data_IF_922699950749
#
_entry.id   IF_922699950749
#
_cell.length_a   1.000
_cell.length_b   1.000
_cell.length_c   1.000
_cell.angle_alpha   90.00
_cell.angle_beta   90.00
_cell.angle_gamma   90.00
#
_symmetry.space_group_name_H-M   'P 1'
#
loop_
_entity.id
_entity.type
_entity.pdbx_description
1 polymer ?
#
# COMPACT_ATOMS: atom_id res chain seq x y z
N UNK A 1 20.30 -39.73 50.85
CA UNK A 1 20.03 -38.09 51.14
C UNK A 1 20.33 -38.07 49.87
N UNK A 2 19.14 -37.81 49.33
CA UNK A 2 18.72 -36.89 47.62
C UNK A 2 19.23 -35.54 48.09
N UNK A 3 20.15 -34.54 47.23
CA UNK A 3 20.30 -33.24 47.21
C UNK A 3 18.71 -32.68 46.24
N UNK A 4 17.82 -32.05 46.53
CA UNK A 4 17.54 -31.50 46.38
C UNK A 4 17.88 -29.71 45.88
N UNK A 5 18.39 -29.22 44.23
CA UNK A 5 18.37 -28.16 43.74
C UNK A 5 17.53 -26.54 43.82
N UNK A 6 17.27 -26.11 45.61
CA UNK A 6 16.44 -25.02 44.88
C UNK A 6 16.82 -24.17 43.97
N UNK A 7 15.80 -24.28 42.63
CA UNK A 7 15.84 -23.21 41.76
C UNK A 7 15.32 -22.00 42.01
N UNK A 8 15.74 -20.76 42.01
CA UNK A 8 15.15 -19.44 42.47
C UNK A 8 14.35 -19.04 40.82
N UNK A 9 13.60 -18.67 40.63
CA UNK A 9 12.49 -18.62 39.63
C UNK A 9 12.79 -16.60 39.71
N UNK A 10 13.66 -15.84 39.19
CA UNK A 10 13.86 -14.24 39.26
C UNK A 10 12.87 -13.78 38.57
N UNK A 11 11.50 -13.50 38.63
CA UNK A 11 10.90 -12.69 38.32
C UNK A 11 11.08 -11.07 37.75
N UNK A 12 11.10 -10.90 36.72
CA UNK A 12 11.77 -10.10 36.11
C UNK A 12 10.24 -9.21 35.55
N UNK A 13 9.92 -8.29 36.48
CA UNK A 13 8.42 -7.23 36.79
C UNK A 13 8.91 -6.40 35.24
N UNK A 14 8.77 -6.59 33.80
CA UNK A 14 8.89 -5.37 32.74
C UNK A 14 7.71 -4.64 33.18
N UNK A 15 8.50 -3.36 33.61
CA UNK A 15 7.00 -2.16 33.60
C UNK A 15 6.92 -1.43 32.26
N UNK A 16 6.35 -1.52 32.03
CA UNK A 16 5.93 -0.52 30.71
C UNK A 16 5.61 0.42 30.83
N UNK A 17 6.58 1.44 30.92
CA UNK A 17 6.09 3.13 30.54
C UNK A 17 5.57 3.03 29.61
N UNK A 18 3.82 3.22 29.88
CA UNK A 18 2.93 4.13 29.02
C UNK A 18 3.56 5.33 29.10
N UNK A 19 4.06 5.47 28.35
CA UNK A 19 4.15 7.44 27.53
C UNK A 19 3.14 7.27 26.48
N UNK A 20 2.03 8.15 26.82
CA UNK A 20 0.77 8.28 26.26
C UNK A 20 1.33 8.62 24.36
N UNK A 21 1.36 7.81 24.03
CA UNK A 21 1.67 8.32 22.53
C UNK A 21 0.75 9.87 22.15
N UNK A 22 1.40 10.81 21.39
CA UNK A 22 0.69 11.54 21.23
C UNK A 22 -0.12 11.54 19.74
N UNK A 23 -1.15 12.00 19.65
CA UNK A 23 -2.70 11.38 18.93
C UNK A 23 -1.78 11.96 17.28
N UNK A 24 -0.60 12.23 16.94
CA UNK A 24 -0.12 12.42 15.69
C UNK A 24 0.73 11.52 15.07
N UNK A 25 1.07 10.80 16.27
CA UNK A 25 1.89 9.45 16.33
C UNK A 25 0.93 7.94 15.67
N UNK A 26 1.26 7.33 14.51
CA UNK A 26 1.01 6.40 13.98
C UNK A 26 2.27 5.34 14.59
N UNK A 27 1.56 4.12 14.54
CA UNK A 27 2.14 2.74 14.68
C UNK A 27 1.57 1.48 14.57
N UNK A 28 2.21 0.38 13.92
CA UNK A 28 2.01 -0.81 13.50
C UNK A 28 2.87 -1.69 13.30
N UNK A 29 2.77 -3.09 13.38
CA UNK A 29 3.87 -4.00 13.15
C UNK A 29 3.59 -4.97 11.98
N UNK A 30 4.53 -4.63 11.28
CA UNK A 30 4.99 -4.93 9.69
C UNK A 30 5.37 -5.97 9.98
N UNK A 31 5.97 -6.75 8.97
CA UNK A 31 6.41 -8.25 8.78
C UNK A 31 6.14 -9.64 7.99
N UNK A 32 5.35 -10.61 8.25
CA UNK A 32 4.91 -12.02 7.73
C UNK A 32 3.41 -10.79 6.84
N UNK A 33 2.47 -10.59 7.13
CA UNK A 33 1.41 -10.30 6.61
C UNK A 33 1.41 -8.81 5.67
N UNK A 34 0.76 -8.33 4.96
CA UNK A 34 0.53 -6.81 4.06
C UNK A 34 -0.64 -6.01 5.07
N UNK A 35 0.59 -4.99 5.70
CA UNK A 35 0.49 -4.08 6.22
C UNK A 35 0.75 -2.34 6.03
N UNK A 36 -0.49 -1.72 6.42
CA UNK A 36 -0.35 -0.16 6.22
C UNK A 36 -0.67 0.69 7.33
N UNK A 37 0.20 1.52 7.24
CA UNK A 37 0.42 2.60 8.30
C UNK A 37 -0.10 3.58 7.61
N UNK A 38 -1.45 4.46 8.15
CA UNK A 38 -1.63 5.53 7.95
C UNK A 38 -1.57 6.75 8.55
N UNK A 39 -1.76 7.93 8.23
CA UNK A 39 -1.38 8.94 9.04
C UNK A 39 -1.83 10.31 8.28
N UNK A 40 -2.91 10.69 8.38
CA UNK A 40 -3.85 11.49 7.42
C UNK A 40 -3.15 13.25 8.00
N UNK A 41 -3.04 13.29 9.05
CA UNK A 41 -2.73 14.81 9.72
C UNK A 41 -1.16 14.84 8.62
N UNK A 42 -0.29 14.12 9.00
CA UNK A 42 1.05 13.89 8.06
C UNK A 42 0.94 14.10 6.80
N UNK A 43 0.00 13.86 6.10
CA UNK A 43 -0.61 13.29 4.72
C UNK A 43 0.67 12.35 3.79
N UNK A 44 0.64 11.34 5.40
CA UNK A 44 1.64 10.04 5.17
C UNK A 44 1.51 8.47 5.08
N UNK A 45 1.50 7.71 4.27
CA UNK A 45 0.98 6.44 4.11
C UNK A 45 2.48 5.49 4.23
N UNK A 46 2.75 4.28 4.82
CA UNK A 46 3.63 3.10 4.64
C UNK A 46 3.03 2.16 4.16
N UNK A 47 3.37 1.52 2.86
CA UNK A 47 2.83 0.08 2.47
C UNK A 47 3.60 -0.75 2.75
N UNK A 48 3.77 -1.35 3.97
CA UNK A 48 4.34 -2.94 3.51
C UNK A 48 3.93 -4.29 3.09
N UNK A 49 4.28 -4.67 1.93
CA UNK A 49 3.68 -5.96 1.53
C UNK A 49 3.91 -7.20 2.27
N UNK A 50 3.91 -8.03 1.82
CA UNK A 50 3.86 -9.73 3.18
C UNK A 50 5.12 -10.19 2.53
N UNK A 51 6.40 -10.49 4.14
CA UNK A 51 7.31 -11.18 4.05
C UNK A 51 8.18 -10.15 3.72
N UNK A 52 8.18 -8.28 4.29
CA UNK A 52 8.90 -7.52 3.76
C UNK A 52 10.34 -7.25 5.11
N UNK A 53 10.10 -8.60 6.31
CA UNK A 53 11.19 -8.48 7.00
C UNK A 53 10.83 -10.01 7.63
N UNK A 54 11.90 -10.75 8.17
CA UNK A 54 11.90 -11.92 8.49
C UNK A 54 11.84 -12.18 9.63
N UNK A 55 11.83 -11.11 10.50
CA UNK A 55 11.36 -10.88 11.87
C UNK A 55 10.46 -9.46 11.91
N UNK A 56 9.10 -9.32 12.94
CA UNK A 56 8.34 -8.65 13.21
C UNK A 56 9.46 -7.28 13.65
N UNK A 57 8.38 -6.14 12.81
CA UNK A 57 9.21 -5.01 13.14
C UNK A 57 8.26 -3.92 13.54
N UNK A 58 7.92 -3.09 14.37
CA UNK A 58 7.48 -2.42 15.19
C UNK A 58 8.09 -0.92 14.61
N UNK A 59 6.96 -0.78 13.33
CA UNK A 59 6.93 1.12 12.63
C UNK A 59 6.51 1.77 13.34
N UNK A 60 7.04 2.96 13.56
CA UNK A 60 6.61 4.16 14.36
C UNK A 60 6.60 5.49 12.76
N UNK A 61 5.75 6.05 12.97
CA UNK A 61 5.93 7.32 11.75
C UNK A 61 5.66 8.32 12.33
N UNK A 62 6.44 9.60 12.27
CA UNK A 62 6.05 10.62 13.35
C UNK A 62 6.66 11.84 12.34
N UNK A 63 6.25 13.16 12.72
CA UNK A 63 6.01 14.44 11.69
C UNK A 63 8.11 14.45 12.49
N UNK A 64 8.92 14.94 11.14
CA UNK A 64 10.27 15.38 11.74
C UNK A 64 10.74 16.53 11.92
N UNK A 65 10.96 16.62 13.33
CA UNK A 65 11.71 17.86 13.52
C UNK A 65 12.23 18.83 12.73
N UNK A 66 11.64 19.93 12.49
CA UNK A 66 12.09 21.47 11.71
C UNK A 66 13.25 21.65 11.80
N UNK A 67 13.54 21.61 12.97
CA UNK A 67 15.02 22.44 13.51
C UNK A 67 16.11 21.32 12.94
N UNK A 68 15.85 19.92 12.48
CA UNK A 68 16.93 19.40 11.75
C UNK A 68 16.82 19.13 10.71
N UNK A 69 16.37 20.00 9.84
CA UNK A 69 16.06 19.66 8.26
C UNK A 69 16.78 20.35 7.82
N UNK A 70 18.38 19.84 7.34
CA UNK A 70 19.28 20.69 6.55
C UNK A 70 18.66 20.94 5.33
N UNK A 71 19.07 22.32 5.08
CA UNK A 71 18.61 22.86 3.67
C UNK A 71 19.47 22.39 2.44
N UNK A 72 19.15 21.96 1.44
CA UNK A 72 19.94 21.73 -0.15
C UNK A 72 19.49 22.56 -0.93
N UNK A 73 20.61 23.29 -1.58
CA UNK A 73 20.28 23.73 -2.48
C UNK A 73 19.50 23.61 -4.00
N UNK A 74 18.41 24.22 -4.58
CA UNK A 74 17.52 23.59 -5.53
C UNK A 74 16.39 22.86 -5.36
N UNK A 75 16.48 22.77 -3.51
CA UNK A 75 15.48 21.60 -2.95
C UNK A 75 14.33 22.54 -1.97
N UNK A 76 13.07 21.97 -2.40
CA UNK A 76 12.44 22.44 -1.60
C UNK A 76 11.24 21.36 -0.36
N UNK A 77 11.96 21.18 0.75
CA UNK A 77 10.94 20.28 1.46
C UNK A 77 9.79 20.41 2.09
N UNK A 78 8.82 19.91 1.31
CA UNK A 78 7.00 20.39 1.79
C UNK A 78 6.97 19.48 3.09
N UNK A 79 7.32 18.59 3.51
CA UNK A 79 7.17 17.88 4.62
C UNK A 79 7.72 16.92 4.94
N UNK A 80 8.65 16.59 5.80
CA UNK A 80 9.45 15.32 6.42
C UNK A 80 8.95 14.56 7.59
N UNK A 81 9.14 12.88 7.68
CA UNK A 81 8.59 11.91 8.28
C UNK A 81 9.67 11.63 8.70
N UNK A 82 10.33 11.25 10.34
CA UNK A 82 10.67 10.64 10.92
C UNK A 82 9.76 9.26 10.69
N UNK A 83 10.79 8.02 9.93
CA UNK A 83 10.17 6.72 10.24
C UNK A 83 11.40 5.41 11.03
N UNK A 84 10.78 5.06 12.34
CA UNK A 84 11.42 4.13 13.23
C UNK A 84 10.76 2.84 13.31
N UNK A 85 11.79 1.75 12.80
CA UNK A 85 11.29 0.30 12.31
C UNK A 85 12.30 -0.65 13.43
N UNK A 86 11.70 -1.00 14.65
CA UNK A 86 12.37 -1.23 15.51
C UNK A 86 11.90 -2.71 15.94
N UNK A 87 12.90 -3.75 15.96
CA UNK A 87 12.69 -5.17 16.49
C UNK A 87 12.57 -5.13 18.17
N UNK A 88 11.71 -5.04 18.71
CA UNK A 88 10.76 -4.83 20.30
C UNK A 88 11.64 -6.31 20.76
N UNK A 89 12.00 -7.57 20.41
CA UNK A 89 12.45 -8.44 20.70
C UNK A 89 13.62 -8.45 21.24
N UNK A 90 14.47 -7.93 20.01
CA UNK A 90 16.01 -7.88 19.74
C UNK A 90 16.62 -6.67 20.13
N UNK A 91 16.35 -5.50 20.42
CA UNK A 91 16.39 -4.03 20.49
C UNK A 91 16.85 -3.79 19.73
N UNK A 92 16.91 -3.97 18.08
CA UNK A 92 17.45 -3.31 17.17
C UNK A 92 16.83 -2.73 16.12
N UNK A 93 17.34 -1.47 15.84
CA UNK A 93 16.45 -0.92 14.61
C UNK A 93 17.12 -0.92 13.57
N UNK A 94 15.73 -1.38 12.43
CA UNK A 94 16.07 -1.76 11.12
C UNK A 94 17.02 -0.96 10.36
N UNK A 95 17.94 -1.24 9.53
CA UNK A 95 18.60 -0.38 8.06
C UNK A 95 17.44 -0.36 7.30
N UNK A 96 17.18 -1.78 6.46
CA UNK A 96 17.12 -1.92 5.02
C UNK A 96 15.68 -3.27 5.45
N UNK A 97 14.75 -3.63 4.53
CA UNK A 97 13.84 -4.19 4.27
C UNK A 97 14.23 -5.96 3.42
N UNK A 98 13.95 -6.96 3.13
CA UNK A 98 14.00 -7.96 2.82
C UNK A 98 13.41 -7.72 1.18
N UNK A 99 11.88 -6.62 1.31
CA UNK A 99 11.14 -6.21 -0.05
C UNK A 99 10.58 -4.71 0.34
N UNK A 100 10.86 -3.96 -1.06
CA UNK A 100 10.64 -3.00 -0.85
C UNK A 100 8.98 -2.60 -0.17
N UNK A 101 9.07 -1.94 0.45
CA UNK A 101 7.96 -1.08 1.38
C UNK A 101 7.06 0.21 0.09
N UNK A 102 6.43 0.75 0.45
CA UNK A 102 5.80 2.08 -0.43
C UNK A 102 5.48 3.10 0.02
N UNK A 103 6.57 3.30 0.57
CA UNK A 103 6.07 5.50 0.62
C UNK A 103 5.05 6.15 -0.08
N UNK A 104 4.20 6.88 0.95
CA UNK A 104 3.34 7.51 -0.07
C UNK A 104 3.38 9.10 0.83
N UNK A 105 3.23 9.87 0.42
CA UNK A 105 2.93 11.15 0.57
C UNK A 105 1.35 11.96 -0.27
N UNK A 106 0.59 12.20 0.66
CA UNK A 106 -0.61 13.33 -0.10
C UNK A 106 0.09 15.12 -0.32
N UNK A 107 -0.40 15.22 -1.51
CA UNK A 107 -0.17 16.63 -1.60
C UNK A 107 -1.71 17.50 -2.02
N UNK A 108 -1.87 18.48 -1.90
CA UNK A 108 -2.70 19.50 -2.52
C UNK A 108 -2.38 20.32 -3.50
N UNK A 109 -3.38 21.37 -3.66
CA UNK A 109 -3.15 22.55 -4.73
C UNK A 109 -2.24 23.90 -3.55
N UNK A 110 -2.49 23.39 -2.71
CA UNK A 110 -1.77 25.00 -2.04
C UNK A 110 -0.32 24.06 -1.67
N UNK A 111 -0.08 22.75 -1.39
CA UNK A 111 1.11 22.35 -1.41
C UNK A 111 1.47 22.48 -2.73
N UNK A 112 1.30 22.33 -4.02
CA UNK A 112 1.80 22.41 -5.22
C UNK A 112 1.84 24.22 -5.67
N UNK A 113 0.96 24.79 -5.27
CA UNK A 113 1.20 26.30 -5.43
C UNK A 113 2.01 27.13 -4.85
N UNK A 114 2.46 26.12 -3.20
CA UNK A 114 3.65 26.84 -2.33
C UNK A 114 4.91 26.16 -2.98
N UNK A 115 4.66 25.11 -3.43
CA UNK A 115 6.39 24.40 -3.77
C UNK A 115 6.77 24.59 -5.22
N UNK A 116 5.65 25.35 -5.96
CA UNK A 116 6.22 25.88 -7.01
C UNK A 116 6.08 27.58 -7.18
N UNK A 117 6.76 27.89 -5.83
CA UNK A 117 6.86 29.60 -6.13
C UNK A 117 5.25 30.39 -6.91
N UNK A 118 4.39 29.52 -6.58
CA UNK A 118 3.17 29.94 -7.16
C UNK A 118 2.74 30.24 -8.50
N UNK A 119 4.02 29.31 -9.53
CA UNK A 119 3.88 28.95 -10.95
C UNK A 119 3.29 28.14 -11.08
N UNK A 120 2.05 27.87 -11.33
CA UNK A 120 0.98 27.10 -11.70
C UNK A 120 1.40 26.31 -12.99
N UNK A 121 2.32 26.71 -13.83
CA UNK A 121 2.85 26.24 -15.22
C UNK A 121 3.81 25.63 -14.52
N UNK A 122 4.57 24.81 -13.60
CA UNK A 122 5.18 24.44 -13.81
C UNK A 122 4.90 22.46 -13.67
N UNK A 123 5.84 21.78 -13.98
CA UNK A 123 5.32 20.55 -14.32
C UNK A 123 5.27 19.57 -12.56
N UNK A 124 3.96 19.16 -12.07
CA UNK A 124 3.76 18.71 -10.95
C UNK A 124 4.56 17.13 -10.38
N UNK A 125 5.67 16.67 -11.79
CA UNK A 125 6.25 15.89 -11.67
C UNK A 125 7.55 16.07 -11.00
N UNK A 126 7.97 17.49 -10.22
CA UNK A 126 9.10 18.14 -10.20
C UNK A 126 8.59 17.41 -8.55
N UNK A 127 7.59 17.37 -7.46
CA UNK A 127 7.24 16.36 -6.91
C UNK A 127 8.08 14.94 -7.17
N UNK A 128 8.64 14.71 -5.64
CA UNK A 128 9.81 13.42 -5.46
C UNK A 128 9.39 13.40 -4.22
N UNK A 129 9.68 11.69 -3.62
CA UNK A 129 10.28 11.49 -2.09
C UNK A 129 11.51 11.38 -1.71
N UNK A 130 12.37 11.93 -1.34
CA UNK A 130 13.45 11.86 -0.85
C UNK A 130 13.74 11.04 0.51
N UNK A 131 14.70 9.90 0.60
CA UNK A 131 15.77 9.51 2.07
C UNK A 131 16.88 10.70 2.31
N UNK A 132 16.82 10.93 3.34
CA UNK A 132 17.50 11.72 3.92
C UNK A 132 19.34 10.49 4.08
N UNK A 133 20.19 11.25 3.21
CA UNK A 133 21.53 10.20 3.77
C UNK A 133 22.50 11.00 4.69
N UNK A 134 22.62 10.71 5.95
CA UNK A 134 23.38 11.26 7.19
C UNK A 134 24.81 11.47 6.58
N UNK A 135 25.47 10.58 5.58
CA UNK A 135 26.93 10.30 5.05
C UNK A 135 27.30 11.93 4.44
N UNK A 136 26.02 12.00 3.28
CA UNK A 136 26.10 12.90 2.32
C UNK A 136 25.67 14.49 2.85
N UNK A 137 25.13 14.38 3.39
CA UNK A 137 24.00 15.37 4.23
C UNK A 137 23.37 15.94 2.92
N UNK A 138 22.34 14.79 2.23
CA UNK A 138 21.75 15.25 1.24
C UNK A 138 20.40 14.54 0.97
N UNK A 139 19.48 14.37 0.26
CA UNK A 139 18.53 13.92 0.35
C UNK A 139 19.13 12.89 -1.15
N UNK A 140 18.94 11.42 -1.06
CA UNK A 140 18.38 10.36 -1.97
C UNK A 140 17.46 10.45 -2.78
N UNK A 141 17.25 10.98 -4.12
CA UNK A 141 15.69 10.87 -4.36
C UNK A 141 15.34 9.48 -4.43
N UNK A 142 14.41 9.34 -4.43
CA UNK A 142 13.49 7.80 -4.54
C UNK A 142 13.39 7.65 -6.12
N UNK A 143 12.78 6.74 -6.68
CA UNK A 143 12.19 7.30 -8.35
C UNK A 143 10.73 6.96 -8.02
N UNK A 144 9.95 8.10 -8.40
CA UNK A 144 9.07 8.14 -7.81
C UNK A 144 7.77 8.42 -8.63
N UNK A 145 6.57 7.93 -8.15
CA UNK A 145 5.44 8.19 -9.61
C UNK A 145 4.38 9.62 -8.75
N UNK A 146 4.05 10.39 -9.97
CA UNK A 146 2.87 11.39 -8.99
C UNK A 146 1.35 10.63 -9.65
N UNK A 147 0.74 10.93 -8.84
CA UNK A 147 -0.51 11.09 -9.15
C UNK A 147 -1.61 12.39 -8.57
N UNK A 148 -2.49 12.96 -10.05
CA UNK A 148 -2.70 14.15 -9.87
C UNK A 148 -3.85 14.37 -10.12
N UNK A 149 -4.63 14.87 -9.75
CA UNK A 149 -6.57 14.80 -10.16
C UNK A 149 -6.85 16.54 -10.18
N UNK A 150 -5.44 17.68 -10.32
CA UNK A 150 -6.16 18.84 -10.69
C UNK A 150 -6.18 19.93 -8.93
N UNK A 151 -6.53 19.01 -8.12
CA UNK A 151 -6.77 19.64 -6.48
C UNK A 151 -6.10 18.77 -5.38
N UNK A 152 -5.65 17.25 -5.78
CA UNK A 152 -5.04 16.75 -4.33
C UNK A 152 -3.79 15.50 -5.50
N UNK A 153 -3.21 15.24 -4.74
CA UNK A 153 -2.11 14.66 -5.01
C UNK A 153 -1.43 13.46 -4.18
N UNK A 154 -0.85 12.42 -4.84
CA UNK A 154 -0.02 11.70 -4.08
C UNK A 154 1.17 11.44 -4.98
N UNK A 155 2.20 11.48 -3.86
CA UNK A 155 3.35 10.75 -4.69
C UNK A 155 3.55 9.51 -3.82
N UNK A 156 4.49 8.65 -4.53
CA UNK A 156 4.96 7.05 -3.86
C UNK A 156 6.20 6.59 -4.40
N UNK A 157 6.83 6.08 -3.46
CA UNK A 157 8.02 5.92 -4.23
C UNK A 157 8.23 4.37 -3.36
N UNK A 158 8.80 3.40 -4.27
CA UNK A 158 9.39 2.22 -3.12
C UNK A 158 10.85 2.43 -2.71
N UNK A 159 11.09 1.59 -1.72
CA UNK A 159 12.33 1.62 -1.03
C UNK A 159 12.66 0.11 -0.32
N UNK A 160 13.80 0.11 0.00
CA UNK A 160 14.26 -1.39 0.80
C UNK A 160 14.85 -0.54 1.93
N UNK A 161 15.41 0.79 1.85
CA UNK A 161 15.52 2.01 3.36
C UNK A 161 14.43 1.63 4.08
N UNK A 162 14.93 0.93 5.43
CA UNK A 162 14.01 0.62 6.93
C UNK A 162 13.70 2.18 7.98
N UNK A 163 14.45 2.15 8.54
CA UNK A 163 14.80 3.05 9.20
C UNK A 163 15.31 4.88 8.43
N UNK A 164 14.70 5.58 9.24
CA UNK A 164 15.12 7.33 8.64
C UNK A 164 14.56 8.52 8.33
N UNK A 165 15.18 9.27 7.77
CA UNK A 165 13.84 10.47 7.51
C UNK A 165 13.55 10.49 5.89
N UNK A 166 12.12 10.44 6.01
CA UNK A 166 11.52 10.42 4.23
C UNK A 166 11.49 11.84 4.25
N UNK A 167 10.89 12.65 3.00
CA UNK A 167 10.11 13.82 2.50
C UNK A 167 9.80 13.64 1.27
N UNK A 168 8.53 14.59 1.40
CA UNK A 168 7.92 15.12 0.25
C UNK A 168 8.76 16.14 -0.43
N UNK A 169 9.71 16.23 -1.57
CA UNK A 169 10.30 17.37 -2.27
C UNK A 169 9.55 17.75 -3.22
N UNK A 170 10.23 18.96 -3.55
CA UNK A 170 9.97 20.01 -4.55
C UNK A 170 11.47 20.39 -5.59
N UNK A 171 11.55 19.60 -6.14
CA UNK A 171 13.45 20.41 -7.26
C UNK A 171 13.15 21.66 -7.89
N UNK A 172 13.71 22.19 -7.45
CA UNK A 172 13.60 23.75 -8.54
C UNK A 172 14.75 23.72 -9.35
N UNK A 173 15.75 22.29 -9.49
CA UNK A 173 16.94 22.41 -10.57
C UNK A 173 16.42 22.29 -12.00
N UNK A 174 17.14 22.58 -12.97
CA UNK A 174 16.29 22.87 -14.17
C UNK A 174 16.46 21.28 -14.63
N UNK A 175 17.70 20.60 -14.68
CA UNK A 175 17.88 19.28 -15.23
C UNK A 175 17.83 18.41 -14.41
N UNK A 176 16.77 18.14 -13.18
CA UNK A 176 16.33 17.86 -12.55
C UNK A 176 15.62 16.54 -13.70
N UNK A 177 15.73 15.17 -13.49
CA UNK A 177 14.75 14.44 -13.99
C UNK A 177 13.28 14.37 -13.00
N UNK A 178 11.96 14.69 -14.12
CA UNK A 178 10.62 14.72 -13.39
C UNK A 178 10.39 13.24 -13.04
N UNK A 179 9.55 13.20 -12.12
CA UNK A 179 8.86 12.22 -11.52
C UNK A 179 8.39 11.46 -12.59
N UNK A 180 7.75 10.14 -12.42
CA UNK A 180 6.62 10.32 -13.89
C UNK A 180 5.21 10.78 -13.21
N UNK A 181 4.69 11.26 -14.33
CA UNK A 181 3.13 11.84 -13.66
C UNK A 181 2.66 10.62 -14.52
N UNK A 182 1.75 9.53 -13.35
CA UNK A 182 1.10 8.47 -13.65
C UNK A 182 -0.48 8.54 -14.82
N UNK A 183 -0.74 8.41 -15.91
CA UNK A 183 -1.89 8.52 -16.03
C UNK A 183 -2.97 7.65 -15.75
N UNK A 184 -4.37 8.58 -15.59
CA UNK A 184 -5.72 7.65 -15.26
C UNK A 184 -5.64 6.80 -15.72
N UNK A 185 -6.37 5.78 -14.73
CA UNK A 185 -6.59 4.06 -15.07
C UNK A 185 -6.80 3.58 -13.82
N UNK A 186 -7.71 2.24 -13.66
CA UNK A 186 -8.03 1.35 -12.34
C UNK A 186 -6.53 0.10 -12.39
N UNK A 187 -5.83 0.85 -11.35
CA UNK A 187 -4.67 -0.06 -10.80
C UNK A 187 -5.23 -1.20 -10.14
N UNK A 188 -4.86 -2.24 -9.95
CA UNK A 188 -4.91 -3.41 -9.22
C UNK A 188 -3.63 -4.10 -8.26
N UNK A 189 -4.33 -3.81 -6.69
CA UNK A 189 -3.26 -4.49 -5.82
C UNK A 189 -3.69 -5.19 -5.17
N UNK A 190 -3.08 -6.66 -5.00
CA UNK A 190 -3.28 -7.92 -4.08
C UNK A 190 -1.83 -7.92 -3.16
N UNK A 191 -2.70 -7.73 -1.67
CA UNK A 191 -1.36 -7.38 -0.72
C UNK A 191 -0.21 -6.42 -0.91
N UNK A 192 -0.79 -5.67 -1.33
CA UNK A 192 0.07 -4.16 -1.77
C UNK A 192 0.93 -4.40 -2.90
N UNK A 193 1.21 -5.60 -3.46
CA UNK A 193 1.60 -5.99 -4.46
C UNK A 193 0.84 -5.73 -6.08
N UNK A 194 1.45 -4.73 -6.92
CA UNK A 194 0.37 -4.77 -8.01
C UNK A 194 0.64 -5.32 -8.59
N UNK A 195 -0.69 -5.82 -9.44
CA UNK A 195 -1.17 -6.80 -10.30
C UNK A 195 -0.39 -6.22 -12.01
N UNK A 196 0.04 -7.04 -12.34
CA UNK A 196 -0.57 -6.70 -14.30
C UNK A 196 -1.83 -7.51 -14.81
N UNK A 197 -2.38 -6.55 -15.70
CA UNK A 197 -3.27 -7.32 -16.39
C UNK A 197 -2.95 -7.07 -17.97
N UNK A 198 -3.77 -8.34 -19.08
CA UNK A 198 -3.41 -7.57 -20.40
C UNK A 198 -4.65 -7.02 -20.47
N UNK A 199 -5.38 -6.74 -19.94
CA UNK A 199 -6.70 -5.96 -20.48
C UNK A 199 -6.96 -5.34 -19.36
N UNK A 200 -7.12 -3.80 -19.37
CA UNK A 200 -7.83 -2.69 -18.35
C UNK A 200 -8.83 -2.91 -17.42
N UNK A 201 -9.15 -2.78 -16.45
CA UNK A 201 -10.22 -2.94 -15.62
C UNK A 201 -10.83 -1.24 -16.02
N UNK A 202 -11.85 -1.58 -15.48
CA UNK A 202 -13.28 -0.69 -15.84
C UNK A 202 -14.21 -0.53 -15.06
N UNK A 203 -14.78 1.33 -14.57
CA UNK A 203 -15.82 0.56 -14.05
C UNK A 203 -17.48 0.52 -14.57
N UNK A 204 -18.36 0.15 -14.13
CA UNK A 204 -19.67 0.02 -15.04
C UNK A 204 -20.74 -0.22 -13.82
N UNK A 205 -21.41 0.44 -13.56
CA UNK A 205 -22.77 0.43 -13.08
C UNK A 205 -22.20 1.08 -11.30
N UNK A 206 -21.21 2.04 -11.63
CA UNK A 206 -20.85 2.07 -10.06
C UNK A 206 -20.24 0.48 -9.42
N UNK A 207 -19.63 0.23 -10.21
CA UNK A 207 -18.74 -1.69 -10.17
C UNK A 207 -17.29 -1.56 -10.72
N UNK A 208 -16.23 -1.55 -9.79
CA UNK A 208 -14.46 -2.09 -10.73
C UNK A 208 -14.91 -3.40 -11.10
N UNK A 209 -14.81 -3.37 -12.30
CA UNK A 209 -15.07 -4.80 -13.53
C UNK A 209 -13.65 -5.29 -13.62
N UNK A 210 -13.01 -6.24 -13.36
CA UNK A 210 -11.69 -6.86 -13.69
C UNK A 210 -11.98 -8.47 -14.04
N UNK A 211 -10.87 -8.62 -14.94
CA UNK A 211 -10.40 -9.89 -15.80
C UNK A 211 -10.45 -11.06 -14.83
N UNK A 212 -11.41 -11.72 -14.58
CA UNK A 212 -11.63 -12.51 -13.34
C UNK A 212 -10.17 -13.76 -13.72
N UNK A 213 -9.93 -13.89 -14.20
CA UNK A 213 -8.53 -14.97 -14.13
C UNK A 213 -7.95 -14.15 -13.83
N UNK A 214 -7.55 -12.99 -13.61
CA UNK A 214 -5.85 -12.31 -13.23
C UNK A 214 -6.11 -12.12 -11.64
N UNK A 215 -7.44 -11.88 -11.21
CA UNK A 215 -7.63 -11.99 -10.05
C UNK A 215 -8.06 -13.28 -9.62
N UNK A 216 -9.01 -14.33 -9.95
CA UNK A 216 -9.10 -15.39 -9.41
C UNK A 216 -7.37 -15.83 -8.82
N UNK A 217 -6.41 -16.44 -9.99
CA UNK A 217 -4.95 -16.78 -9.49
C UNK A 217 -4.23 -15.84 -8.50
N UNK A 218 -4.59 -14.51 -8.41
CA UNK A 218 -4.00 -13.69 -7.69
C UNK A 218 -4.58 -14.12 -6.14
N UNK A 219 -5.69 -14.49 -6.18
CA UNK A 219 -6.53 -15.41 -4.68
C UNK A 219 -6.11 -16.76 -4.54
N UNK A 220 -5.33 -17.41 -5.35
CA UNK A 220 -5.17 -18.74 -5.27
C UNK A 220 -6.46 -19.73 -6.23
N UNK A 221 -7.28 -18.74 -6.21
CA UNK A 221 -8.73 -19.72 -7.22
C UNK A 221 -8.10 -20.24 -8.20
N UNK A 222 -8.28 -20.95 -8.61
CA UNK A 222 -8.73 -21.79 -10.66
C UNK A 222 -9.66 -21.60 -10.96
N UNK A 223 -10.04 -21.20 -11.98
CA UNK A 223 -10.93 -20.92 -12.92
C UNK A 223 -11.28 -21.82 -13.70
N UNK A 224 -12.75 -22.74 -13.58
CA UNK A 224 -13.34 -23.64 -14.79
C UNK A 224 -14.31 -23.23 -15.57
N UNK A 225 -14.46 -22.94 -16.95
CA UNK A 225 -15.33 -22.37 -18.13
C UNK A 225 -16.11 -23.99 -18.44
N UNK A 226 -17.22 -23.75 -17.93
CA UNK A 226 -18.25 -24.73 -18.51
C UNK A 226 -19.24 -23.90 -19.57
N UNK A 227 -19.17 -24.15 -20.59
CA UNK A 227 -19.32 -23.39 -21.76
C UNK A 227 -20.97 -23.65 -22.42
N UNK A 228 -21.28 -25.23 -21.86
CA UNK A 228 -22.88 -25.31 -22.40
C UNK A 228 -24.10 -24.85 -21.03
N UNK A 229 -23.73 -24.34 -20.39
CA UNK A 229 -24.16 -23.66 -19.25
C UNK A 229 -23.70 -21.80 -19.31
N UNK A 230 -22.79 -21.13 -19.78
CA UNK A 230 -21.99 -20.51 -19.65
C UNK A 230 -21.74 -19.73 -17.90
N UNK A 231 -21.30 -21.02 -17.42
CA UNK A 231 -20.78 -21.01 -16.52
C UNK A 231 -19.73 -20.90 -15.63
N UNK A 232 -18.68 -20.59 -15.17
CA UNK A 232 -17.49 -20.04 -14.17
C UNK A 232 -17.52 -20.95 -12.84
N UNK A 233 -16.50 -21.88 -12.52
CA UNK A 233 -16.18 -22.05 -11.42
C UNK A 233 -15.18 -21.79 -11.12
N UNK A 234 -15.22 -21.20 -9.77
CA UNK A 234 -13.36 -20.62 -9.25
C UNK A 234 -13.60 -21.56 -8.11
N UNK A 235 -12.24 -22.33 -7.83
CA UNK A 235 -12.49 -22.98 -7.05
C UNK A 235 -10.99 -22.74 -5.90
N UNK A 236 -11.14 -23.04 -4.56
CA UNK A 236 -9.81 -22.87 -4.11
C UNK A 236 -9.71 -23.40 -3.06
N UNK A 237 -9.11 -24.29 -2.68
CA UNK A 237 -9.14 -25.58 -1.44
C UNK A 237 -10.33 -26.25 -1.57
N UNK A 238 -11.24 -26.05 -0.87
CA UNK A 238 -12.59 -27.07 -0.66
C UNK A 238 -13.81 -25.78 -1.18
N UNK A 239 -13.73 -24.43 -1.18
CA UNK A 239 -14.33 -23.36 -1.21
C UNK A 239 -14.70 -23.38 -2.69
N UNK A 240 -16.13 -23.48 -2.97
CA UNK A 240 -16.00 -23.45 -5.13
C UNK A 240 -17.66 -22.31 -5.32
N UNK A 241 -16.81 -21.53 -5.68
CA UNK A 241 -18.14 -20.03 -6.00
C UNK A 241 -18.22 -20.34 -7.62
N UNK A 242 -19.04 -21.00 -8.14
CA UNK A 242 -20.22 -20.98 -9.38
C UNK A 242 -21.24 -19.61 -9.63
N UNK A 243 -20.42 -18.60 -11.30
CA UNK A 243 -21.24 -17.48 -11.19
C UNK A 243 -21.48 -18.00 -12.94
N UNK A 244 -22.10 -16.83 -13.44
CA UNK A 244 -23.12 -17.69 -15.12
C UNK A 244 -22.79 -15.94 -15.54
N UNK A 245 -22.56 -15.77 -16.30
CA UNK A 245 -22.46 -15.11 -17.36
C UNK A 245 -23.98 -14.18 -18.06
N UNK A 246 -24.27 -13.00 -17.48
CA UNK A 246 -25.08 -12.20 -17.80
C UNK A 246 -26.05 -12.30 -16.52
N UNK A 247 -26.01 -13.07 -15.98
CA UNK A 247 -26.43 -13.23 -14.74
C UNK A 247 -25.90 -12.76 -13.45
N UNK A 248 -27.07 -12.09 -12.04
CA UNK A 248 -26.30 -12.03 -10.94
C UNK A 248 -26.40 -12.51 -9.77
N UNK A 249 -27.00 -13.49 -10.15
CA UNK A 249 -27.25 -14.62 -9.11
C UNK A 249 -26.01 -15.78 -9.40
N UNK A 250 -25.08 -15.87 -8.05
CA UNK A 250 -24.35 -16.62 -8.33
C UNK A 250 -24.33 -17.80 -6.85
N UNK A 251 -22.96 -18.94 -6.89
CA UNK A 251 -23.53 -19.67 -5.77
C UNK A 251 -21.98 -20.26 -5.22
N UNK A 252 -22.11 -20.06 -3.18
CA UNK A 252 -21.10 -20.49 -2.98
C UNK A 252 -21.35 -21.98 -1.97
N UNK A 253 -20.86 -22.67 -2.94
CA UNK A 253 -21.57 -24.07 -2.10
C UNK A 253 -22.82 -24.24 -2.35
N UNK A 254 -23.62 -24.26 -1.75
CA UNK A 254 -25.14 -24.78 -1.77
C UNK A 254 -25.92 -23.41 -1.41
N UNK A 255 -24.90 -22.24 -1.29
CA UNK A 255 -25.79 -20.63 -0.62
C UNK A 255 -25.56 -19.53 -1.99
N UNK A 256 -26.90 -19.86 -2.03
CA UNK A 256 -26.72 -18.35 -2.86
C UNK A 256 -26.96 -16.70 -2.58
N UNK A 257 -25.67 -16.36 -3.72
CA UNK A 257 -25.22 -14.54 -3.55
C UNK A 257 -25.40 -14.46 -4.88
N UNK A 258 -25.55 -12.46 -4.29
CA UNK A 258 -26.07 -11.93 -5.58
C UNK A 258 -24.46 -11.06 -6.11
N UNK A 259 -24.48 -10.55 -7.22
CA UNK A 259 -23.79 -9.46 -7.37
C UNK A 259 -24.80 -8.05 -7.91
N UNK A 260 -23.95 -7.15 -7.60
CA UNK A 260 -24.54 -5.59 -8.34
C UNK A 260 -24.86 -5.55 -10.22
N UNK A 261 -23.48 -5.89 -10.44
CA UNK A 261 -23.55 -6.12 -11.90
C UNK A 261 -22.97 -7.96 -12.68
N UNK A 262 -23.78 -7.93 -13.38
CA UNK A 262 -23.81 -9.57 -14.21
C UNK A 262 -22.45 -9.49 -14.56
N UNK A 263 -21.51 -10.68 -14.07
CA UNK A 263 -20.30 -10.96 -15.06
C UNK A 263 -20.39 -11.19 -17.23
N UNK A 264 -19.59 -10.13 -17.15
CA UNK A 264 -19.93 -10.22 -18.82
C UNK A 264 -18.77 -10.67 -19.53
N UNK A 265 -18.98 -10.96 -21.31
CA UNK A 265 -17.57 -11.13 -21.71
C UNK A 265 -17.18 -9.95 -22.83
N UNK A 266 -16.19 -9.31 -22.59
CA UNK A 266 -15.53 -8.44 -23.59
C UNK A 266 -14.45 -8.83 -23.91
N UNK A 267 -13.91 -8.66 -25.73
CA UNK A 267 -12.90 -9.00 -25.80
C UNK A 267 -12.26 -10.32 -25.23
N UNK A 268 -13.06 -11.25 -25.79
CA UNK A 268 -12.66 -12.83 -24.85
C UNK A 268 -12.13 -12.97 -23.65
N UNK A 269 -12.57 -11.68 -22.87
CA UNK A 269 -12.39 -12.06 -21.16
C UNK A 269 -13.44 -11.76 -20.43
N UNK A 270 -13.68 -12.58 -19.38
CA UNK A 270 -14.64 -12.34 -18.61
C UNK A 270 -14.32 -11.74 -17.39
N UNK A 271 -14.77 -10.54 -17.50
CA UNK A 271 -15.22 -9.46 -16.38
C UNK A 271 -16.36 -9.46 -15.04
N UNK A 272 -15.71 -9.33 -14.19
CA UNK A 272 -16.68 -9.80 -13.04
C UNK A 272 -16.51 -8.24 -12.05
N UNK A 273 -17.44 -7.84 -11.24
CA UNK A 273 -17.17 -7.36 -9.83
C UNK A 273 -16.25 -7.76 -9.44
N UNK A 274 -14.92 -6.79 -9.00
CA UNK A 274 -13.73 -7.14 -8.32
C UNK A 274 -14.12 -7.42 -6.57
N UNK A 275 -15.18 -6.54 -5.92
CA UNK A 275 -16.01 -6.67 -4.85
C UNK A 275 -15.82 -7.82 -4.49
N UNK A 276 -17.23 -8.23 -5.30
CA UNK A 276 -18.02 -10.02 -5.13
C UNK A 276 -16.74 -10.94 -5.06
N UNK A 277 -15.71 -11.00 -6.31
CA UNK A 277 -14.81 -12.04 -6.64
C UNK A 277 -13.85 -11.96 -5.32
N UNK A 278 -13.36 -10.84 -4.99
CA UNK A 278 -12.77 -10.77 -3.92
C UNK A 278 -13.51 -11.62 -2.24
N UNK A 279 -14.49 -10.83 -1.76
CA UNK A 279 -15.62 -11.41 -1.10
C UNK A 279 -15.81 -12.27 -0.69
N UNK A 280 -16.03 -13.07 -2.05
CA UNK A 280 -16.26 -14.65 -2.32
C UNK A 280 -15.31 -15.70 -1.77
N UNK A 281 -14.39 -15.22 -1.44
CA UNK A 281 -12.93 -15.64 -0.94
C UNK A 281 -12.55 -15.05 0.55
N UNK A 282 -13.43 -14.09 0.92
CA UNK A 282 -13.37 -13.39 2.35
C UNK A 282 -12.06 -12.80 1.93
N UNK A 283 -11.54 -12.32 0.62
CA UNK A 283 -10.58 -11.03 0.95
C UNK A 283 -11.44 -10.03 1.22
N UNK A 284 -10.56 -8.60 1.63
CA UNK A 284 -11.24 -7.01 1.55
C UNK A 284 -10.95 -6.44 0.58
N UNK A 285 -11.73 -5.60 0.17
CA UNK A 285 -11.22 -4.57 -0.76
C UNK A 285 -11.00 -3.44 -0.47
N UNK A 286 -10.19 -2.33 -0.45
CA UNK A 286 -10.56 -1.21 -0.55
C UNK A 286 -10.08 -0.54 -1.81
N UNK A 287 -10.57 0.75 -1.76
CA UNK A 287 -10.52 2.09 -3.01
C UNK A 287 -9.44 3.39 -2.68
N UNK A 288 -8.75 3.54 -3.24
CA UNK A 288 -7.60 4.53 -3.04
C UNK A 288 -8.07 5.44 -4.54
N UNK A 289 -9.03 6.51 -4.07
CA UNK A 289 -9.36 7.65 -4.90
C UNK A 289 -8.32 8.48 -5.82
N UNK A 290 -7.41 8.88 -5.31
CA UNK A 290 -6.08 9.61 -5.97
C UNK A 290 -5.60 9.21 -6.61
N UNK A 291 -5.24 7.72 -6.05
CA UNK A 291 -4.30 6.15 -7.34
C UNK A 291 -5.08 5.89 -8.04
N UNK A 292 -6.50 5.68 -8.12
CA UNK A 292 -7.69 5.07 -8.23
C UNK A 292 -7.21 3.78 -8.28
N UNK A 293 -6.82 3.20 -7.09
CA UNK A 293 -5.86 2.04 -7.02
C UNK A 293 -7.10 0.79 -6.40
N UNK A 294 -7.44 -0.16 -7.00
CA UNK A 294 -8.13 -1.19 -5.89
C UNK A 294 -7.00 -2.29 -5.04
N UNK A 295 -7.34 -2.20 -3.90
CA UNK A 295 -6.57 -2.34 -3.13
C UNK A 295 -7.21 -3.71 -2.23
N UNK A 296 -6.90 -5.39 -2.87
CA UNK A 296 -7.03 -6.39 -2.28
C UNK A 296 -6.59 -7.24 -1.12
N UNK A 297 -6.92 -7.23 -0.05
CA UNK A 297 -6.48 -8.36 1.08
C UNK A 297 -6.72 -9.61 1.64
N UNK A 298 -6.09 -10.78 1.63
CA UNK A 298 -6.35 -11.87 1.38
C UNK A 298 -6.70 -12.15 3.02
N UNK A 299 -7.67 -13.19 2.96
CA UNK A 299 -8.04 -13.31 4.58
C UNK A 299 -6.68 -14.00 5.44
N UNK A 300 -6.38 -13.62 6.32
CA UNK A 300 -4.79 -14.40 6.96
C UNK A 300 -5.26 -16.00 7.62
#
# INVERSE_FOLDING_TARGET
MRNVRVIILAVLSLAIILVSMPAWAANVTIGQYATVLNNDEMGFRLEAPPNVSDKPLLVKAEAADSSKIVPVDGIYVTRAVQVSMVNNAAGWTASSLAKPARMVFTFNDIDYQRASNMDAGQPVGRFRIGYWDESKKDWVQLPSHVFWNGSNGVVEAETDHASGRYALLWSYKEDAQISSVVPEGIRIMVDLVPIKSDVAPYVKDDRTMVPLRVIAENLGARVDWIGSENRIDLVRNLEKVSLWVGKTEAKKGQQSMFMDVAPEVVNERTFVPLRFVSEAFGAKVTWDEITQTAKVFKNQ
#
